data_IF_965572944238
#
_entry.id   IF_965572944238
#
_cell.length_a   1.000
_cell.length_b   1.000
_cell.length_c   1.000
_cell.angle_alpha   90.00
_cell.angle_beta   90.00
_cell.angle_gamma   90.00
#
_symmetry.space_group_name_H-M   'P 1'
#
loop_
_entity.id
_entity.type
_entity.pdbx_description
1 polymer ?
#
# COMPACT_ATOMS: atom_id res chain seq x y z
N UNK A 1 -2.38 17.58 -0.19
CA UNK A 1 -3.10 18.92 0.32
C UNK A 1 -4.04 17.94 1.74
N UNK A 2 -5.16 16.94 1.41
CA UNK A 2 -5.91 16.66 2.25
C UNK A 2 -5.29 15.94 3.47
N UNK A 3 -4.18 14.66 2.76
CA UNK A 3 -3.81 14.11 4.10
C UNK A 3 -2.94 14.82 4.95
N UNK A 4 -2.86 16.09 4.86
CA UNK A 4 -2.03 16.96 5.95
C UNK A 4 -2.90 17.11 6.91
N UNK A 5 -4.38 17.68 6.32
CA UNK A 5 -4.98 18.22 6.98
C UNK A 5 -5.42 17.19 8.24
N UNK A 6 -5.48 15.73 7.51
CA UNK A 6 -6.00 14.34 8.32
C UNK A 6 -5.15 14.11 9.63
N UNK A 7 -3.86 14.34 8.97
CA UNK A 7 -3.08 14.29 10.10
C UNK A 7 -2.58 15.23 11.18
N UNK A 8 -3.05 16.43 11.03
CA UNK A 8 -3.34 17.69 11.73
C UNK A 8 -4.07 17.20 12.40
N UNK A 9 -5.30 17.07 12.52
CA UNK A 9 -6.49 16.64 13.42
C UNK A 9 -6.36 15.66 13.86
N UNK A 10 -5.50 14.24 13.41
CA UNK A 10 -5.11 13.36 14.41
C UNK A 10 -4.54 13.66 15.11
N UNK A 11 -3.67 14.39 14.96
CA UNK A 11 -2.46 14.94 16.13
C UNK A 11 -3.03 15.60 17.78
N UNK A 12 -4.24 16.53 16.88
CA UNK A 12 -4.95 17.49 17.37
C UNK A 12 -5.73 16.38 18.39
N UNK A 13 -6.41 15.59 18.40
CA UNK A 13 -6.98 15.11 19.16
C UNK A 13 -6.64 13.65 20.00
N UNK A 14 -5.38 13.54 19.57
CA UNK A 14 -4.20 12.41 20.43
C UNK A 14 -4.07 13.14 21.56
N UNK A 15 -3.81 14.55 21.23
CA UNK A 15 -2.82 15.54 22.55
C UNK A 15 -4.16 16.06 23.20
N UNK A 16 -5.33 16.05 22.86
CA UNK A 16 -6.42 16.22 23.44
C UNK A 16 -7.17 15.17 24.25
N UNK A 17 -6.88 13.70 24.25
CA UNK A 17 -7.30 12.95 24.62
C UNK A 17 -6.02 12.06 25.64
N UNK A 18 -5.01 12.52 25.70
CA UNK A 18 -3.56 11.93 26.23
C UNK A 18 -4.26 11.78 27.66
N UNK A 19 -3.92 13.00 28.28
CA UNK A 19 -4.15 13.05 29.34
C UNK A 19 -5.44 12.49 30.00
N UNK A 20 -6.62 12.37 29.63
CA UNK A 20 -7.65 11.10 29.74
C UNK A 20 -7.86 9.56 29.34
N UNK A 21 -7.23 9.70 28.10
CA UNK A 21 -7.34 8.37 27.98
C UNK A 21 -5.63 7.67 26.83
N UNK A 22 -4.76 7.48 27.84
CA UNK A 22 -3.23 7.54 26.70
C UNK A 22 -2.88 6.65 25.71
N UNK A 23 -3.90 5.70 25.65
CA UNK A 23 -4.25 4.80 24.86
C UNK A 23 -4.70 4.26 23.62
N UNK A 24 -5.70 5.13 23.97
CA UNK A 24 -6.75 5.98 22.45
C UNK A 24 -5.58 6.75 21.92
N UNK A 25 -4.93 7.86 22.57
CA UNK A 25 -4.41 8.64 21.69
C UNK A 25 -3.38 8.02 20.77
N UNK A 26 -2.87 7.43 21.23
CA UNK A 26 -1.47 6.30 21.37
C UNK A 26 -2.20 5.86 19.78
N UNK A 27 -3.41 5.04 20.09
CA UNK A 27 -3.92 4.41 19.38
C UNK A 27 -4.32 5.30 17.81
N UNK A 28 -4.97 5.87 18.23
CA UNK A 28 -5.17 7.25 16.93
C UNK A 28 -3.99 7.68 16.24
N UNK A 29 -3.29 8.29 17.30
CA UNK A 29 -1.60 8.94 16.51
C UNK A 29 -0.62 7.71 15.28
N UNK A 30 -1.09 5.83 16.02
CA UNK A 30 -0.35 4.88 15.15
C UNK A 30 -1.46 4.88 13.83
N UNK A 31 -2.35 4.35 14.17
CA UNK A 31 -3.20 4.34 13.09
C UNK A 31 -3.46 4.61 11.92
N UNK A 32 -2.86 6.52 12.22
CA UNK A 32 -2.68 7.41 11.24
C UNK A 32 -1.51 7.83 10.62
N UNK A 33 -0.55 7.12 11.08
CA UNK A 33 0.62 6.92 10.39
C UNK A 33 1.05 5.97 9.94
N UNK A 34 0.16 4.72 10.37
CA UNK A 34 0.34 3.65 9.18
C UNK A 34 -0.98 4.00 7.88
N UNK A 35 -1.54 4.73 8.36
CA UNK A 35 -2.41 4.76 6.98
C UNK A 35 -1.73 5.72 6.14
N UNK A 36 -1.05 6.66 6.63
CA UNK A 36 -0.41 7.84 5.47
C UNK A 36 0.63 6.87 5.03
N UNK A 37 1.88 5.69 5.85
CA UNK A 37 2.60 5.45 5.17
C UNK A 37 2.17 4.27 4.07
N UNK A 38 1.41 3.56 4.35
CA UNK A 38 1.43 2.11 3.71
C UNK A 38 -0.12 2.65 2.73
N UNK A 39 -0.94 3.80 2.72
CA UNK A 39 -1.82 4.06 2.17
C UNK A 39 -1.22 5.28 0.62
N UNK A 40 -0.05 5.43 0.59
CA UNK A 40 0.42 6.50 -0.56
C UNK A 40 -0.03 5.62 -1.87
N UNK A 41 0.18 4.37 -2.02
CA UNK A 41 -0.51 3.92 -3.22
C UNK A 41 -1.74 4.11 -3.86
N UNK A 42 -2.77 4.04 -3.05
CA UNK A 42 -4.14 4.05 -3.48
C UNK A 42 -4.29 5.05 -4.14
N UNK A 43 -4.12 6.80 -4.14
CA UNK A 43 -4.66 7.14 -4.92
C UNK A 43 -4.26 6.98 -6.39
N UNK A 44 -2.88 6.56 -6.25
CA UNK A 44 -2.27 5.76 -8.02
C UNK A 44 -2.97 4.71 -8.32
N UNK A 45 -3.10 3.83 -7.64
CA UNK A 45 -3.94 2.57 -7.99
C UNK A 45 -5.77 2.67 -8.77
N UNK A 46 -6.01 3.62 -7.74
CA UNK A 46 -7.44 4.16 -7.76
C UNK A 46 -7.56 4.94 -9.11
N UNK A 47 -6.50 5.70 -9.80
CA UNK A 47 -6.55 6.17 -10.59
C UNK A 47 -5.80 5.08 -11.93
N UNK A 48 -5.39 4.30 -12.01
CA UNK A 48 -5.33 3.80 -12.72
C UNK A 48 -6.00 2.75 -13.06
N UNK A 49 -7.23 2.04 -12.22
CA UNK A 49 -8.43 1.44 -12.29
C UNK A 49 -9.31 2.23 -12.79
N UNK A 50 -9.57 3.71 -13.02
CA UNK A 50 -10.75 4.41 -13.73
C UNK A 50 -10.24 4.51 -15.19
N UNK A 51 -9.13 5.49 -14.98
CA UNK A 51 -8.10 5.76 -16.30
C UNK A 51 -7.07 5.74 -16.84
N UNK A 52 -6.38 4.13 -16.36
CA UNK A 52 -5.73 3.84 -17.07
C UNK A 52 -5.62 3.11 -18.49
N UNK A 53 -4.87 3.47 -19.29
CA UNK A 53 -5.02 2.90 -20.61
C UNK A 53 -4.03 1.77 -20.77
N UNK A 54 -4.58 0.94 -21.08
CA UNK A 54 -4.07 -0.82 -21.38
C UNK A 54 -3.38 -0.67 -22.42
N UNK A 55 -1.98 -1.56 -22.44
CA UNK A 55 -1.33 -1.77 -23.38
C UNK A 55 -0.89 -3.45 -22.63
N UNK A 56 0.03 -4.28 -23.80
CA UNK A 56 0.68 -5.32 -23.80
C UNK A 56 1.79 -4.57 -23.51
N UNK A 57 2.71 -5.11 -22.35
CA UNK A 57 4.13 -5.31 -21.68
C UNK A 57 4.64 -6.46 -22.00
N UNK A 58 5.67 -6.88 -22.03
CA UNK A 58 6.68 -7.91 -21.39
C UNK A 58 7.62 -8.16 -20.18
N UNK A 59 7.02 -9.41 -19.53
CA UNK A 59 7.68 -9.23 -18.53
C UNK A 59 9.40 -9.26 -18.65
N UNK A 60 10.41 -8.49 -18.11
CA UNK A 60 11.82 -8.72 -18.58
C UNK A 60 12.83 -9.36 -17.55
N UNK A 61 12.31 -8.98 -15.99
CA UNK A 61 12.76 -9.98 -15.03
C UNK A 61 11.50 -10.57 -13.70
N UNK A 62 12.18 -11.67 -13.32
CA UNK A 62 11.21 -12.36 -12.42
C UNK A 62 11.93 -12.46 -10.83
N UNK A 63 11.74 -11.77 -9.95
CA UNK A 63 12.44 -11.98 -8.61
C UNK A 63 11.49 -12.22 -7.70
N UNK A 64 11.44 -13.97 -7.70
CA UNK A 64 10.25 -14.36 -6.49
C UNK A 64 10.75 -14.72 -5.33
N UNK A 65 12.09 -14.63 -5.43
CA UNK A 65 12.86 -14.28 -3.65
C UNK A 65 12.80 -13.75 -2.77
N UNK A 66 12.38 -12.03 -3.43
CA UNK A 66 12.26 -10.39 -3.13
C UNK A 66 10.94 -10.07 -3.21
N UNK A 67 10.16 -11.23 -2.40
CA UNK A 67 8.54 -10.27 -2.06
C UNK A 67 7.63 -11.16 -3.64
N UNK A 68 8.41 -11.31 -4.21
CA UNK A 68 7.73 -12.04 -5.81
C UNK A 68 7.62 -10.81 -6.66
N UNK A 69 8.58 -9.66 -6.64
CA UNK A 69 8.77 -9.03 -7.89
C UNK A 69 9.12 -9.18 -8.74
N UNK A 70 8.50 -8.50 -10.09
CA UNK A 70 8.44 -8.97 -11.34
C UNK A 70 8.39 -7.11 -11.92
N UNK A 71 9.41 -7.75 -12.97
CA UNK A 71 9.78 -6.59 -13.85
C UNK A 71 9.24 -6.48 -15.07
N UNK A 72 8.47 -5.51 -15.92
CA UNK A 72 8.33 -5.47 -17.42
C UNK A 72 8.50 -4.27 -17.78
N UNK A 73 8.50 -4.40 -19.33
CA UNK A 73 8.90 -3.30 -20.26
C UNK A 73 7.54 -3.09 -20.95
N UNK A 74 7.29 -1.88 -21.68
CA UNK A 74 5.83 -1.87 -22.26
C UNK A 74 6.56 -0.29 -23.28
N UNK A 75 5.36 -0.40 -24.21
CA UNK A 75 5.92 0.76 -25.25
C UNK A 75 4.49 1.65 -25.34
N UNK A 76 4.95 2.61 -25.31
CA UNK A 76 3.42 4.19 -25.02
C UNK A 76 4.02 5.08 -26.41
N UNK A 77 3.38 5.32 -27.59
CA UNK A 77 3.55 6.35 -28.54
C UNK A 77 5.00 6.31 -29.53
N UNK A 78 5.69 4.85 -29.42
CA UNK A 78 7.34 4.31 -29.93
C UNK A 78 7.84 4.50 -29.08
N UNK A 79 8.03 5.02 -27.55
CA UNK A 79 9.02 5.33 -26.23
C UNK A 79 8.68 3.89 -25.65
N UNK A 80 10.31 3.16 -25.01
CA UNK A 80 10.04 1.99 -24.32
C UNK A 80 10.08 2.78 -22.94
N UNK A 81 9.17 2.16 -21.72
CA UNK A 81 9.02 2.26 -20.47
C UNK A 81 9.49 0.92 -19.86
N UNK A 82 9.66 1.11 -18.33
CA UNK A 82 10.13 -0.24 -17.78
C UNK A 82 9.45 0.13 -16.43
N UNK A 83 8.75 -0.61 -15.67
CA UNK A 83 8.52 -0.80 -14.21
C UNK A 83 8.57 -2.39 -13.51
N UNK A 84 8.63 -1.94 -11.82
CA UNK A 84 8.09 -3.17 -11.67
C UNK A 84 6.91 -2.82 -10.40
N UNK A 85 6.42 -4.04 -10.03
CA UNK A 85 5.39 -4.46 -9.28
C UNK A 85 5.94 -5.54 -8.52
N UNK A 86 4.59 -5.79 -7.49
CA UNK A 86 4.82 -6.96 -6.83
C UNK A 86 3.67 -8.15 -7.39
N UNK A 87 4.15 -9.40 -8.14
CA UNK A 87 3.38 -10.42 -9.22
C UNK A 87 1.67 -10.37 -8.20
N UNK A 88 1.92 -10.15 -6.73
CA UNK A 88 0.36 -10.65 -6.35
C UNK A 88 -0.28 -9.46 -6.44
N UNK A 89 0.03 -8.28 -6.41
CA UNK A 89 -0.86 -7.11 -6.51
C UNK A 89 -1.20 -7.23 -7.66
N UNK A 90 -0.71 -7.91 -8.71
CA UNK A 90 -1.23 -7.47 -10.47
C UNK A 90 -2.27 -8.72 -10.26
N UNK A 91 -2.28 -9.76 -9.31
CA UNK A 91 -3.10 -10.94 -9.28
C UNK A 91 -2.67 -11.81 -10.29
N UNK A 92 -1.27 -11.95 -10.42
CA UNK A 92 -0.22 -12.47 -10.94
C UNK A 92 0.71 -13.72 -10.14
N UNK A 93 0.35 -14.73 -10.12
CA UNK A 93 1.60 -16.14 -9.54
C UNK A 93 2.77 -15.65 -10.10
N UNK A 94 3.83 -15.41 -8.99
CA UNK A 94 5.22 -15.53 -9.35
C UNK A 94 5.29 -16.51 -9.96
N UNK A 95 5.39 -17.88 -9.39
CA UNK A 95 5.16 -19.17 -9.77
C UNK A 95 5.22 -19.70 -11.34
N UNK A 96 4.16 -18.93 -11.51
CA UNK A 96 3.98 -19.24 -13.27
C UNK A 96 4.22 -18.53 -14.53
N UNK A 97 4.99 -17.09 -13.93
CA UNK A 97 5.62 -16.44 -14.50
C UNK A 97 7.11 -16.48 -15.25
N UNK A 98 7.23 -16.10 -15.87
CA UNK A 98 8.45 -16.11 -17.15
C UNK A 98 8.66 -15.29 -17.45
N UNK A 99 10.41 -14.99 -17.79
CA UNK A 99 10.92 -13.23 -18.78
C UNK A 99 10.27 -13.71 -20.06
N UNK A 100 9.93 -12.98 -20.71
CA UNK A 100 9.34 -12.73 -22.05
C UNK A 100 7.89 -12.67 -22.19
N UNK A 101 7.29 -13.50 -21.02
CA UNK A 101 5.72 -13.65 -21.32
C UNK A 101 5.10 -12.26 -21.27
N UNK A 102 3.70 -11.94 -21.98
CA UNK A 102 2.84 -11.17 -22.21
C UNK A 102 2.72 -10.58 -21.04
N UNK A 103 2.26 -9.71 -20.99
CA UNK A 103 1.13 -9.11 -19.51
C UNK A 103 0.60 -8.16 -19.62
N UNK A 104 -0.58 -7.60 -19.37
CA UNK A 104 -1.59 -6.78 -19.53
C UNK A 104 -1.03 -5.66 -18.27
N UNK A 105 -0.89 -4.38 -19.07
CA UNK A 105 -0.14 -2.89 -18.37
C UNK A 105 -0.87 -1.68 -18.40
N UNK A 106 -1.22 -1.26 -17.24
CA UNK A 106 -2.15 -0.11 -17.20
C UNK A 106 -1.09 0.87 -16.93
N UNK A 107 -1.45 2.14 -17.49
CA UNK A 107 -0.33 3.09 -17.65
C UNK A 107 -1.35 4.41 -17.48
N UNK A 108 -0.77 5.43 -16.92
CA UNK A 108 -1.38 6.93 -16.73
C UNK A 108 -1.06 7.42 -18.09
N UNK A 109 -1.61 7.80 -18.89
CA UNK A 109 -1.98 9.09 -19.93
C UNK A 109 -0.76 10.20 -19.68
N UNK A 110 -0.89 10.62 -18.58
CA UNK A 110 -0.54 11.52 -18.48
C UNK A 110 1.01 11.87 -17.72
N UNK A 111 1.34 10.43 -17.17
CA UNK A 111 2.85 9.85 -16.95
C UNK A 111 2.83 8.57 -17.03
N UNK A 112 3.38 8.29 -18.88
CA UNK A 112 3.32 6.74 -18.99
C UNK A 112 4.38 6.06 -18.05
N UNK A 113 5.09 6.42 -17.39
CA UNK A 113 6.18 6.19 -15.95
C UNK A 113 5.10 5.82 -14.90
N UNK A 114 3.98 5.85 -14.56
CA UNK A 114 3.19 5.66 -13.87
C UNK A 114 2.55 4.44 -14.33
N UNK A 115 2.21 2.87 -14.22
CA UNK A 115 1.78 1.83 -14.55
C UNK A 115 2.07 0.77 -13.46
N UNK A 116 0.77 -0.42 -13.67
CA UNK A 116 0.63 -1.42 -12.64
C UNK A 116 0.25 -2.70 -14.04
N UNK A 117 0.93 -4.02 -13.55
CA UNK A 117 0.83 -4.58 -14.22
C UNK A 117 -0.29 -5.54 -13.80
N UNK A 118 -1.18 -6.18 -14.40
CA UNK A 118 -2.07 -7.44 -14.41
C UNK A 118 -3.26 -6.35 -13.94
N UNK A 119 -4.20 -6.60 -12.89
CA UNK A 119 -5.31 -6.03 -12.90
C UNK A 119 -5.51 -5.13 -11.65
N UNK A 120 -5.03 -3.73 -12.36
CA UNK A 120 -5.72 -3.03 -11.87
C UNK A 120 -6.74 -2.70 -9.84
N UNK A 121 -7.26 -3.30 -10.45
CA UNK A 121 -8.61 -3.48 -9.70
C UNK A 121 -8.17 -4.27 -8.00
N UNK A 122 -7.26 -5.43 -8.98
CA UNK A 122 -7.33 -6.65 -7.76
C UNK A 122 -5.71 -5.69 -6.55
N UNK A 123 -5.02 -5.18 -7.74
CA UNK A 123 -4.30 -4.05 -6.80
C UNK A 123 -4.58 -2.67 -5.58
N UNK A 124 -5.53 -2.27 -6.14
CA UNK A 124 -6.24 -1.28 -5.15
C UNK A 124 -6.79 -2.06 -4.30
N UNK A 125 -7.53 -3.16 -4.48
CA UNK A 125 -8.10 -4.32 -3.24
C UNK A 125 -6.86 -4.88 -2.10
N UNK A 126 -5.78 -4.89 -2.89
CA UNK A 126 -4.81 -5.17 -1.99
C UNK A 126 -4.09 -4.52 -1.10
N UNK A 127 -3.83 -3.08 -1.79
CA UNK A 127 -3.38 -2.20 -0.78
C UNK A 127 -4.28 -1.59 0.20
N UNK A 128 -5.58 -1.71 -0.21
CA UNK A 128 -6.64 -1.17 0.40
C UNK A 128 -7.01 -2.06 1.92
N UNK A 129 -6.67 -2.80 1.74
CA UNK A 129 -6.91 -4.18 2.66
C UNK A 129 -5.69 -4.17 3.41
N UNK A 130 -4.75 -3.74 3.62
CA UNK A 130 -3.09 -4.68 3.52
C UNK A 130 -2.75 -3.06 4.55
N UNK A 131 -3.51 -1.69 4.12
CA UNK A 131 -3.20 -0.75 4.83
C UNK A 131 -4.28 -0.93 5.97
N UNK A 132 -5.68 -0.89 5.89
CA UNK A 132 -6.63 -1.24 6.32
C UNK A 132 -6.48 -2.17 8.08
N UNK A 133 -5.91 -2.97 7.79
CA UNK A 133 -5.36 -4.39 8.55
C UNK A 133 -3.71 -3.69 9.23
N UNK A 134 -3.01 -3.16 8.77
CA UNK A 134 -2.49 -2.09 9.32
C UNK A 134 -2.39 -1.30 10.54
N UNK A 135 -3.45 -0.29 9.68
CA UNK A 135 -3.95 0.73 10.42
C UNK A 135 -4.67 0.09 11.84
N UNK A 136 -5.47 -0.94 11.82
CA UNK A 136 -6.38 -1.44 12.93
C UNK A 136 -5.27 -2.54 14.05
N UNK A 137 -4.76 -3.61 13.08
CA UNK A 137 -4.38 -4.80 13.68
C UNK A 137 -2.63 -4.21 14.56
N UNK A 138 -1.60 -3.46 14.08
CA UNK A 138 -0.85 -2.93 14.52
C UNK A 138 -0.53 -2.05 15.75
N UNK A 139 -1.61 -1.11 15.91
CA UNK A 139 -1.63 -0.27 17.00
C UNK A 139 -2.53 -0.90 18.31
N UNK A 140 -2.83 -2.19 18.15
CA UNK A 140 -3.57 -3.23 18.92
C UNK A 140 -2.52 -4.24 19.64
N UNK A 141 -1.50 -4.57 18.98
CA UNK A 141 -0.61 -5.24 19.19
C UNK A 141 0.56 -5.04 19.70
N UNK A 142 0.63 -3.57 19.52
CA UNK A 142 1.77 -2.82 19.84
C UNK A 142 0.97 -2.35 21.58
N UNK A 143 -0.21 -2.07 21.89
CA UNK A 143 -1.04 -2.04 23.17
C UNK A 143 -1.15 -3.15 23.74
N UNK A 144 -1.38 -4.60 23.51
CA UNK A 144 -1.45 -5.51 24.14
C UNK A 144 0.16 -6.20 24.32
N UNK A 145 0.84 -6.11 24.10
CA UNK A 145 2.46 -6.13 24.18
C UNK A 145 2.83 -5.25 25.23
N UNK A 146 2.48 -3.66 25.35
CA UNK A 146 2.75 -2.89 26.21
C UNK A 146 1.68 -3.41 27.44
N UNK A 147 0.53 -3.53 27.86
CA UNK A 147 -0.06 -4.47 28.89
C UNK A 147 0.47 -5.65 29.06
N UNK A 148 0.84 -6.40 28.65
CA UNK A 148 1.40 -7.43 28.97
C UNK A 148 2.68 -7.37 30.07
N UNK A 149 3.68 -6.47 29.01
CA UNK A 149 5.04 -5.80 30.02
C UNK A 149 4.52 -5.31 31.30
N UNK A 150 3.51 -5.10 31.18
CA UNK A 150 3.73 -3.96 32.74
C UNK A 150 2.28 -3.89 33.17
N UNK A 151 2.02 -5.32 33.76
CA UNK A 151 0.61 -6.01 34.41
C UNK A 151 0.50 -4.56 35.40
N UNK A 152 -0.59 -3.82 35.56
CA UNK A 152 -0.54 -2.96 36.51
C UNK A 152 -0.64 -3.49 38.15
N UNK A 153 0.14 -2.97 38.37
CA UNK A 153 0.25 -3.38 39.79
C UNK A 153 -1.08 -2.89 40.57
N UNK A 154 -1.71 -4.51 40.76
CA UNK A 154 -2.45 -4.61 41.73
C UNK A 154 -2.69 -3.62 43.02
N UNK A 155 -2.98 -2.26 42.86
CA UNK A 155 -2.74 -1.36 43.93
C UNK A 155 -3.93 -2.30 44.83
N UNK A 156 -3.06 -2.72 46.05
CA UNK A 156 -4.43 -3.34 47.11
C UNK A 156 -4.86 -1.92 47.71
#
# INVERSE_FOLDING_TARGET
MISALFFFSAIGIAIYLLPKRKFAAFYLLAATLFGLALGQGIPEAYRLKNNGILVEGTISVVDCGNHGRIYFDYVVAGRQFSSSENASAGGVDCKNVNVGMPIPVYYDSANPQTAIAGNPATNLNEQFFSTLFAMLGFPVLIIFFYLRKNPASKSS
#
